data_IF_215563405269
#
_entry.id   IF_215563405269
#
_cell.length_a   1.000
_cell.length_b   1.000
_cell.length_c   1.000
_cell.angle_alpha   90.00
_cell.angle_beta   90.00
_cell.angle_gamma   90.00
#
_symmetry.space_group_name_H-M   'P 1'
#
loop_
_entity.id
_entity.type
_entity.pdbx_description
1 polymer ?
#
# COMPACT_ATOMS: atom_id res chain seq x y z
N UNK A 1 -16.59 -12.30 -11.97
CA UNK A 1 -15.48 -12.27 -11.26
C UNK A 1 -15.37 -12.84 -10.09
N UNK A 2 -14.57 -13.91 -9.73
CA UNK A 2 -14.13 -14.21 -8.55
C UNK A 2 -13.74 -13.05 -7.30
N UNK A 3 -14.18 -13.65 -6.32
CA UNK A 3 -13.83 -12.94 -5.00
C UNK A 3 -12.03 -12.21 -4.81
N UNK A 4 -10.93 -13.60 -5.05
CA UNK A 4 -9.77 -12.96 -5.56
C UNK A 4 -9.07 -11.70 -6.65
N UNK A 5 -9.98 -12.22 -7.46
CA UNK A 5 -10.35 -11.01 -8.43
C UNK A 5 -10.18 -9.86 -8.17
N UNK A 6 -11.64 -9.82 -7.75
CA UNK A 6 -11.56 -8.74 -7.17
C UNK A 6 -11.04 -7.75 -6.02
N UNK A 7 -10.34 -8.80 -4.97
CA UNK A 7 -9.34 -8.34 -3.93
C UNK A 7 -8.22 -7.41 -5.11
N UNK A 8 -7.58 -8.72 -5.76
CA UNK A 8 -6.67 -7.99 -6.68
C UNK A 8 -6.84 -6.61 -7.29
N UNK A 9 -7.87 -6.46 -7.96
CA UNK A 9 -8.23 -5.36 -8.39
C UNK A 9 -8.43 -4.26 -7.38
N UNK A 10 -9.09 -4.33 -6.25
CA UNK A 10 -8.80 -3.48 -5.22
C UNK A 10 -7.55 -3.08 -4.59
N UNK A 11 -6.72 -3.82 -4.50
CA UNK A 11 -5.37 -4.24 -4.10
C UNK A 11 -4.28 -2.84 -5.57
N UNK A 12 -4.66 -3.40 -6.58
CA UNK A 12 -4.29 -2.46 -7.32
C UNK A 12 -4.17 -1.59 -7.61
N UNK A 13 -5.44 -0.94 -7.06
CA UNK A 13 -6.09 0.91 -7.37
C UNK A 13 -5.88 1.30 -6.08
N UNK A 14 -5.53 0.76 -5.26
CA UNK A 14 -4.82 0.83 -3.68
C UNK A 14 -3.15 1.79 -3.56
N UNK A 15 -2.41 0.69 -4.86
CA UNK A 15 -1.20 0.56 -5.23
C UNK A 15 -1.22 1.93 -5.85
N UNK A 16 -2.15 2.46 -7.27
CA UNK A 16 -2.38 3.32 -8.16
C UNK A 16 -2.61 4.67 -7.64
N UNK A 17 -3.10 4.95 -6.27
CA UNK A 17 -3.78 5.98 -5.77
C UNK A 17 -2.15 6.04 -5.05
N UNK A 18 -1.72 4.90 -4.41
CA UNK A 18 -0.33 5.63 -3.56
C UNK A 18 0.44 5.86 -4.49
N UNK A 19 0.65 5.63 -5.51
CA UNK A 19 1.89 5.96 -6.36
C UNK A 19 1.54 7.21 -7.05
N UNK A 20 0.18 8.01 -6.90
CA UNK A 20 0.07 9.29 -7.73
C UNK A 20 0.66 10.27 -6.19
N UNK A 21 0.59 9.33 -5.05
CA UNK A 21 0.82 10.60 -3.89
C UNK A 21 2.35 10.73 -3.52
N UNK A 22 2.97 9.83 -3.99
CA UNK A 22 4.35 9.82 -3.99
C UNK A 22 5.31 11.11 -3.74
N UNK A 23 4.71 12.34 -4.71
CA UNK A 23 5.68 13.92 -5.16
C UNK A 23 4.92 14.46 -3.91
N UNK A 24 3.84 14.35 -3.36
CA UNK A 24 2.94 15.00 -2.37
C UNK A 24 3.75 14.25 -0.89
N UNK A 25 3.98 13.03 -0.64
CA UNK A 25 4.40 12.46 0.62
C UNK A 25 6.24 13.01 0.16
N UNK A 26 6.55 12.70 -0.81
CA UNK A 26 8.10 13.86 -0.70
C UNK A 26 8.46 14.67 -0.50
N UNK A 27 7.27 15.89 -0.84
CA UNK A 27 7.31 17.16 -0.83
C UNK A 27 7.41 17.45 0.68
N UNK A 28 6.53 16.63 1.62
CA UNK A 28 5.67 17.12 2.97
C UNK A 28 6.82 16.68 3.91
N UNK A 29 7.63 15.19 3.86
CA UNK A 29 8.70 14.90 4.65
C UNK A 29 9.71 15.92 4.39
N UNK A 30 10.12 16.11 3.42
CA UNK A 30 11.03 17.45 2.93
C UNK A 30 11.17 18.64 3.81
N UNK A 31 9.81 18.88 3.84
CA UNK A 31 9.07 20.21 4.51
C UNK A 31 9.57 20.26 5.86
N UNK A 32 8.55 18.63 6.46
CA UNK A 32 8.79 18.96 7.95
C UNK A 32 10.17 18.01 8.15
N UNK A 33 11.26 17.96 7.61
CA UNK A 33 12.66 17.02 8.26
C UNK A 33 13.55 17.31 9.32
N UNK A 34 12.98 18.52 9.94
CA UNK A 34 13.86 19.47 10.42
C UNK A 34 13.07 18.40 12.21
N UNK A 35 11.83 18.02 12.09
CA UNK A 35 11.06 17.67 13.26
C UNK A 35 11.55 16.39 12.85
N UNK A 36 11.07 15.79 12.04
CA UNK A 36 11.08 14.07 11.71
C UNK A 36 12.87 13.66 11.75
N UNK A 37 13.32 14.48 11.67
CA UNK A 37 14.84 13.73 11.34
C UNK A 37 15.17 12.67 10.67
N UNK A 38 14.52 12.69 9.37
CA UNK A 38 14.49 11.13 8.68
C UNK A 38 15.82 11.09 7.72
N UNK A 39 16.63 10.46 8.11
CA UNK A 39 17.70 10.02 7.48
C UNK A 39 18.01 9.50 5.34
N UNK A 40 17.35 9.07 5.40
CA UNK A 40 16.64 8.25 4.00
C UNK A 40 15.13 8.60 3.72
N UNK A 41 14.97 9.80 3.22
CA UNK A 41 13.70 10.13 2.77
C UNK A 41 12.75 9.74 1.84
N UNK A 42 13.59 9.07 0.83
CA UNK A 42 13.30 8.07 -0.19
C UNK A 42 12.81 6.91 0.48
N UNK A 43 13.61 6.27 1.19
CA UNK A 43 12.77 5.14 1.81
C UNK A 43 12.18 5.05 2.65
N UNK A 44 11.92 6.37 3.57
CA UNK A 44 10.73 6.57 4.45
C UNK A 44 9.61 6.82 3.66
N UNK A 45 9.15 7.18 2.47
CA UNK A 45 8.12 7.17 2.06
C UNK A 45 7.86 5.86 1.18
N UNK A 46 9.03 5.06 1.19
CA UNK A 46 8.59 3.57 0.44
C UNK A 46 7.86 2.79 1.54
N UNK A 47 8.27 2.90 2.93
CA UNK A 47 7.58 2.60 4.03
C UNK A 47 6.24 3.07 4.22
N UNK A 48 6.17 4.49 4.05
CA UNK A 48 4.93 5.44 4.04
C UNK A 48 3.76 4.05 2.94
N UNK A 49 4.22 4.27 1.87
CA UNK A 49 3.94 3.61 0.79
C UNK A 49 3.05 2.21 1.09
N UNK A 50 4.00 1.47 1.17
CA UNK A 50 3.93 0.43 1.93
C UNK A 50 2.48 -0.06 2.69
N UNK A 51 2.97 0.93 3.91
CA UNK A 51 1.98 0.66 5.03
C UNK A 51 0.44 0.84 4.70
N UNK A 52 0.85 2.52 3.88
CA UNK A 52 -0.88 2.42 3.14
C UNK A 52 -1.11 1.43 2.47
N UNK A 53 -1.02 0.64 1.32
CA UNK A 53 -1.28 -0.33 0.95
C UNK A 53 -1.86 -1.67 1.49
N UNK A 54 -0.73 -1.66 2.48
CA UNK A 54 -1.18 -3.11 3.37
C UNK A 54 -2.08 -2.99 3.97
N UNK A 55 -2.19 -1.50 4.57
CA UNK A 55 -3.47 -1.36 5.61
C UNK A 55 -4.88 -1.33 4.94
N UNK A 56 -4.56 -0.57 3.81
CA UNK A 56 -6.29 -0.11 2.87
C UNK A 56 -6.15 -1.62 2.46
N UNK A 57 -5.40 -2.31 1.61
CA UNK A 57 -5.84 -3.65 0.91
C UNK A 57 -6.58 -4.56 1.92
N UNK A 58 -5.75 -4.34 3.45
CA UNK A 58 -6.46 -5.79 4.31
C UNK A 58 -7.87 -5.08 5.08
N UNK A 59 -8.17 -3.68 4.94
CA UNK A 59 -9.46 -2.91 4.82
C UNK A 59 -10.45 -3.57 3.95
N UNK A 60 -10.15 -3.57 2.74
CA UNK A 60 -10.85 -3.73 1.67
C UNK A 60 -11.56 -5.34 1.69
N UNK A 61 -10.26 -6.32 2.10
CA UNK A 61 -10.46 -7.84 2.05
C UNK A 61 -11.53 -7.82 3.44
N UNK A 62 -11.42 -7.22 4.40
CA UNK A 62 -12.38 -7.25 6.01
C UNK A 62 -13.97 -6.29 5.31
N UNK A 63 -13.92 -5.54 4.69
CA UNK A 63 -15.35 -5.38 3.67
C UNK A 63 -16.12 -6.62 3.02
N UNK A 64 -15.24 -6.97 2.05
CA UNK A 64 -15.36 -7.91 1.16
C UNK A 64 -16.14 -9.47 1.86
N UNK A 65 -15.27 -9.60 3.33
CA UNK A 65 -15.65 -10.92 3.68
C UNK A 65 -16.59 -10.49 4.95
N UNK A 66 -17.12 -9.35 5.55
CA UNK A 66 -18.20 -8.92 6.28
C UNK A 66 -19.44 -9.11 5.24
N UNK A 67 -19.04 -8.20 4.13
CA UNK A 67 -20.37 -8.32 2.93
C UNK A 67 -21.04 -9.83 2.50
N UNK A 68 -19.68 -10.46 2.63
CA UNK A 68 -20.06 -11.95 2.57
C UNK A 68 -20.74 -13.01 3.71
N UNK A 69 -20.86 -12.31 4.99
CA UNK A 69 -20.99 -13.43 5.90
C UNK A 69 -19.91 -14.11 6.21
N UNK A 70 -18.43 -13.97 5.57
CA UNK A 70 -17.22 -14.57 6.27
C UNK A 70 -16.44 -14.38 7.30
N UNK A 71 -16.62 -13.90 8.12
CA UNK A 71 -16.19 -13.01 9.36
C UNK A 71 -14.99 -12.14 8.91
N UNK A 72 -14.02 -11.63 9.96
CA UNK A 72 -12.85 -11.29 9.74
C UNK A 72 -11.70 -11.82 8.74
N UNK A 73 -10.44 -11.01 8.36
CA UNK A 73 -9.62 -11.58 7.64
C UNK A 73 -8.54 -12.34 8.89
N UNK A 74 -8.25 -13.48 8.08
CA UNK A 74 -7.26 -14.40 8.63
C UNK A 74 -6.17 -13.80 8.69
N UNK A 75 -4.61 -14.38 9.56
CA UNK A 75 -3.31 -14.15 8.65
C UNK A 75 -3.12 -14.60 7.78
N UNK A 76 -3.95 -15.51 6.70
CA UNK A 76 -3.48 -16.04 5.53
C UNK A 76 -4.19 -14.98 5.10
N UNK A 77 -5.47 -14.41 4.73
CA UNK A 77 -5.59 -13.48 4.39
C UNK A 77 -4.80 -12.09 4.36
N UNK A 78 -4.36 -11.91 5.30
CA UNK A 78 -3.04 -10.88 5.20
C UNK A 78 -1.91 -11.47 4.59
N UNK A 79 -1.82 -12.81 4.36
CA UNK A 79 -0.64 -13.10 3.82
C UNK A 79 -0.68 -12.62 2.31
N UNK A 80 -1.91 -13.34 1.89
CA UNK A 80 -2.52 -12.71 0.36
C UNK A 80 -2.11 -11.23 -0.01
N UNK A 81 -3.07 -10.37 0.75
CA UNK A 81 -2.88 -8.98 0.32
C UNK A 81 -1.39 -8.50 0.22
N UNK A 82 -0.88 -9.39 1.04
CA UNK A 82 1.11 -8.76 1.36
C UNK A 82 1.46 -9.21 -0.08
N UNK A 83 0.98 -10.12 -0.43
CA UNK A 83 2.18 -11.04 -1.81
C UNK A 83 1.33 -10.51 -2.77
N UNK A 84 0.27 -10.07 -2.61
CA UNK A 84 -0.16 -9.20 -3.82
C UNK A 84 0.32 -7.57 -4.16
N UNK A 85 0.70 -7.27 -2.83
CA UNK A 85 1.80 -5.65 -2.94
C UNK A 85 2.86 -5.81 -3.47
N UNK A 86 3.33 -7.44 -2.82
CA UNK A 86 4.93 -7.36 -2.96
C UNK A 86 5.38 -7.70 -4.51
N UNK A 87 4.42 -8.11 -5.53
CA UNK A 87 4.74 -8.27 -6.49
C UNK A 87 4.97 -7.15 -7.00
N UNK A 88 4.38 -5.90 -7.08
CA UNK A 88 4.28 -4.22 -7.28
C UNK A 88 5.41 -3.90 -6.76
N UNK A 89 5.88 -4.07 -5.60
CA UNK A 89 7.06 -3.42 -5.22
C UNK A 89 8.05 -2.88 -6.19
N UNK A 90 8.80 -3.74 -6.94
CA UNK A 90 9.79 -2.94 -8.70
C UNK A 90 9.42 -1.51 -8.77
N UNK A 91 8.00 -1.88 -9.52
CA UNK A 91 6.99 -0.57 -9.87
C UNK A 91 7.56 1.02 -8.98
N UNK A 92 6.93 0.36 -7.78
CA UNK A 92 7.19 1.28 -6.89
C UNK A 92 8.36 2.24 -6.06
N UNK A 93 9.37 1.06 -6.23
CA UNK A 93 10.44 1.29 -5.74
C UNK A 93 11.19 2.44 -6.64
N UNK A 94 10.82 1.96 -8.40
CA UNK A 94 11.08 2.60 -9.52
C UNK A 94 10.87 4.20 -9.79
N UNK A 95 9.11 4.45 -9.13
CA UNK A 95 9.00 5.93 -9.08
C UNK A 95 9.57 6.50 -8.57
N UNK A 96 9.78 5.89 -7.07
CA UNK A 96 10.33 6.79 -6.03
C UNK A 96 12.21 6.97 -6.21
N UNK A 97 12.55 6.25 -6.96
CA UNK A 97 14.40 6.29 -6.59
C UNK A 97 14.67 6.58 -7.93
N UNK A 98 14.23 6.34 -8.96
CA UNK A 98 14.36 6.83 -10.43
C UNK A 98 13.87 7.81 -10.90
N UNK A 99 13.61 9.35 -9.80
CA UNK A 99 13.45 10.45 -10.20
C UNK A 99 14.62 11.17 -10.08
#
# INVERSE_FOLDING_TARGET
MSAEEQLQQMVDQTIEMAIMNIDAYMKEIEASNEILKIKDPKEFVFGLIMGQILGLGVAALAQMKAASGQGTPTPQDQMKVRDMAYKRVPQIRERIFDK
#
